data_IF_245478091685
#
_entry.id   IF_245478091685
#
_cell.length_a   1.000
_cell.length_b   1.000
_cell.length_c   1.000
_cell.angle_alpha   90.00
_cell.angle_beta   90.00
_cell.angle_gamma   90.00
#
_symmetry.space_group_name_H-M   'P 1'
#
loop_
_entity.id
_entity.type
_entity.pdbx_description
1 polymer ?
#
# COMPACT_ATOMS: atom_id res chain seq x y z
N UNK A 1 22.80 -18.02 3.47
CA UNK A 1 21.54 -18.11 2.42
C UNK A 1 21.73 -19.24 1.47
N UNK A 2 20.97 -19.81 1.19
CA UNK A 2 20.70 -21.37 0.36
C UNK A 2 21.16 -20.59 -1.11
N UNK A 3 21.60 -21.40 -2.48
CA UNK A 3 22.26 -21.03 -3.55
C UNK A 3 20.81 -20.27 -4.21
N UNK A 4 19.88 -20.87 -4.23
CA UNK A 4 18.34 -20.44 -4.84
C UNK A 4 18.19 -18.66 -4.31
N UNK A 5 18.55 -18.65 -2.94
CA UNK A 5 18.23 -17.13 -2.82
C UNK A 5 19.48 -16.19 -3.45
N UNK A 6 20.43 -16.66 -3.63
CA UNK A 6 21.69 -16.03 -4.75
C UNK A 6 21.66 -15.91 -5.81
N UNK A 7 21.01 -16.96 -6.75
CA UNK A 7 20.58 -16.79 -7.69
C UNK A 7 19.11 -16.37 -8.08
N UNK A 8 18.26 -15.91 -7.42
CA UNK A 8 16.84 -15.39 -7.23
C UNK A 8 17.43 -14.01 -7.94
N UNK A 9 17.80 -13.06 -7.57
CA UNK A 9 18.01 -11.49 -7.97
C UNK A 9 18.15 -11.30 -9.94
N UNK A 10 19.43 -12.52 -10.27
CA UNK A 10 19.25 -12.80 -11.36
C UNK A 10 18.57 -13.32 -12.46
N UNK A 11 18.12 -14.33 -11.61
CA UNK A 11 16.16 -14.73 -12.71
C UNK A 11 15.58 -13.66 -12.87
N UNK A 12 15.12 -13.05 -11.57
CA UNK A 12 14.29 -11.62 -11.90
C UNK A 12 14.44 -10.90 -12.55
N UNK A 13 15.78 -10.22 -12.37
CA UNK A 13 16.54 -9.21 -13.83
C UNK A 13 16.21 -9.56 -14.92
N UNK A 14 16.88 -11.44 -15.59
CA UNK A 14 16.72 -11.50 -16.53
C UNK A 14 15.19 -11.83 -17.33
N UNK A 15 14.24 -11.86 -16.08
CA UNK A 15 12.95 -11.71 -16.69
C UNK A 15 12.56 -10.45 -17.56
N UNK A 16 13.10 -9.46 -17.17
CA UNK A 16 12.75 -8.31 -17.99
C UNK A 16 12.94 -8.33 -19.09
N UNK A 17 14.38 -9.14 -19.55
CA UNK A 17 15.10 -9.28 -21.16
C UNK A 17 14.10 -10.41 -21.48
N UNK A 18 13.86 -11.19 -21.16
CA UNK A 18 13.13 -12.14 -21.81
C UNK A 18 11.97 -11.82 -21.96
N UNK A 19 10.96 -11.07 -21.00
CA UNK A 19 10.10 -10.64 -21.69
C UNK A 19 9.51 -9.65 -22.74
N UNK A 20 11.27 -8.75 -23.09
CA UNK A 20 11.30 -7.68 -23.90
C UNK A 20 10.56 -6.58 -23.05
N UNK A 21 10.48 -6.53 -21.82
CA UNK A 21 9.75 -5.58 -21.49
C UNK A 21 10.69 -3.85 -21.42
N UNK A 22 9.32 -2.85 -21.47
CA UNK A 22 9.55 -1.74 -21.64
C UNK A 22 9.73 -1.06 -20.57
N UNK A 23 8.76 -1.24 -19.70
CA UNK A 23 8.21 -0.81 -18.40
C UNK A 23 8.06 -2.04 -17.25
N UNK A 24 8.67 -1.49 -16.15
CA UNK A 24 8.18 -2.32 -15.45
C UNK A 24 7.87 -1.87 -14.05
N UNK A 25 6.56 -2.22 -13.58
CA UNK A 25 6.14 -1.87 -12.31
C UNK A 25 5.88 -3.08 -11.40
N UNK A 26 6.32 -2.70 -10.11
CA UNK A 26 6.79 -3.52 -9.17
C UNK A 26 6.76 -2.56 -7.64
N UNK A 27 6.48 -3.10 -6.42
CA UNK A 27 6.45 -2.36 -5.32
C UNK A 27 7.72 -1.84 -4.90
N UNK A 28 8.12 -1.58 -4.33
CA UNK A 28 9.13 -0.54 -3.89
C UNK A 28 10.32 -1.55 -2.89
N UNK A 29 10.03 -2.69 -2.67
CA UNK A 29 10.77 -3.61 -2.28
C UNK A 29 11.19 -4.62 -3.69
N UNK A 30 10.99 -4.25 -4.37
CA UNK A 30 11.58 -4.80 -5.89
C UNK A 30 12.40 -3.64 -6.40
N UNK A 31 12.96 -2.99 -5.77
CA UNK A 31 13.34 -1.79 -6.59
C UNK A 31 15.26 -2.11 -6.40
N UNK A 32 15.61 -3.03 -5.99
CA UNK A 32 17.43 -3.10 -5.95
C UNK A 32 17.32 -4.47 -7.62
N UNK A 33 16.05 -5.10 -7.25
CA UNK A 33 16.52 -6.13 -8.50
C UNK A 33 16.44 -5.23 -9.64
N UNK A 34 15.19 -4.11 -9.95
CA UNK A 34 14.96 -3.62 -11.16
C UNK A 34 16.12 -2.96 -11.30
N UNK A 35 16.97 -1.98 -10.20
CA UNK A 35 18.13 -1.10 -10.73
C UNK A 35 19.51 -2.05 -11.14
N UNK A 36 19.49 -3.32 -10.25
CA UNK A 36 20.55 -4.29 -11.39
C UNK A 36 20.28 -5.15 -12.42
N UNK A 37 19.03 -4.87 -12.84
CA UNK A 37 18.46 -4.97 -14.84
C UNK A 37 18.83 -3.50 -15.37
N UNK A 38 18.59 -2.53 -14.67
CA UNK A 38 18.89 -1.38 -15.73
C UNK A 38 20.53 -0.84 -15.78
N UNK A 39 21.27 -1.50 -14.57
CA UNK A 39 23.27 -1.86 -14.46
C UNK A 39 23.67 -2.61 -15.03
N UNK A 40 22.99 -3.33 -15.57
CA UNK A 40 23.37 -4.65 -16.27
C UNK A 40 22.97 -4.44 -17.87
N UNK A 41 22.50 -3.46 -17.92
CA UNK A 41 21.89 -3.47 -19.68
C UNK A 41 23.25 -2.81 -20.09
N UNK A 42 24.23 -2.13 -19.17
CA UNK A 42 25.58 -1.40 -19.55
C UNK A 42 26.21 -2.46 -20.49
N UNK A 43 26.73 -3.66 -19.23
CA UNK A 43 27.10 -4.72 -19.57
C UNK A 43 26.46 -5.72 -21.48
N UNK A 44 25.69 -5.47 -21.00
CA UNK A 44 25.09 -6.22 -22.62
C UNK A 44 25.01 -5.20 -23.57
N UNK A 45 25.66 -4.07 -23.56
CA UNK A 45 25.49 -2.90 -24.71
C UNK A 45 23.96 -2.71 -25.10
N UNK A 46 22.82 -2.65 -23.83
CA UNK A 46 21.36 -2.94 -24.48
C UNK A 46 21.44 -0.86 -24.16
N UNK A 47 20.96 -0.17 -25.40
CA UNK A 47 20.78 1.21 -25.54
C UNK A 47 19.49 1.37 -24.73
N UNK A 48 18.47 0.68 -24.78
CA UNK A 48 17.31 1.11 -24.25
C UNK A 48 17.02 -0.01 -23.28
N UNK A 49 17.10 1.18 -22.01
CA UNK A 49 16.78 0.20 -20.62
C UNK A 49 15.71 0.38 -20.12
N UNK A 50 14.97 -0.15 -19.23
CA UNK A 50 13.51 -0.55 -19.20
C UNK A 50 13.04 0.65 -18.04
N UNK A 51 11.83 0.97 -18.30
CA UNK A 51 11.32 2.14 -17.24
C UNK A 51 11.11 1.46 -16.12
N UNK A 52 10.99 2.05 -14.60
CA UNK A 52 10.96 1.57 -13.91
C UNK A 52 9.81 2.53 -12.72
N UNK A 53 8.47 1.94 -12.41
CA UNK A 53 8.11 2.22 -11.69
C UNK A 53 7.80 1.57 -10.72
N UNK A 54 7.93 2.40 -9.54
CA UNK A 54 7.91 2.11 -7.89
C UNK A 54 6.80 2.19 -7.21
N UNK A 55 6.12 1.35 -6.98
CA UNK A 55 5.24 2.68 -5.94
C UNK A 55 5.12 1.46 -4.70
N UNK A 56 4.33 2.14 -3.88
CA UNK A 56 4.56 1.94 -2.05
C UNK A 56 4.12 0.22 -2.10
N UNK A 57 3.92 -0.07 -0.77
CA UNK A 57 3.64 -1.60 -0.46
C UNK A 57 2.48 -1.31 0.27
N UNK A 58 1.43 -1.43 0.23
CA UNK A 58 -0.03 -1.68 1.11
C UNK A 58 0.61 -2.09 2.24
N UNK A 59 0.18 -1.54 3.67
CA UNK A 59 0.33 -2.01 4.95
C UNK A 59 -0.64 -3.49 5.02
N UNK A 60 -0.10 -4.78 5.75
CA UNK A 60 -0.99 -5.45 6.23
C UNK A 60 -2.17 -4.79 7.18
N UNK A 61 -3.25 -5.79 7.24
CA UNK A 61 -3.86 -4.95 8.66
C UNK A 61 -3.74 -5.23 9.89
N UNK A 62 -3.21 -5.79 10.29
CA UNK A 62 -2.35 -6.11 11.74
C UNK A 62 -1.32 -4.88 12.09
N UNK A 63 -0.95 -4.80 12.92
CA UNK A 63 -0.16 -3.82 14.01
C UNK A 63 1.28 -4.79 13.51
N UNK A 64 1.90 -3.62 13.06
CA UNK A 64 3.71 -3.94 12.91
C UNK A 64 3.64 -4.75 11.22
N UNK A 65 2.91 -4.74 10.66
CA UNK A 65 3.04 -5.88 9.53
C UNK A 65 2.71 -5.03 8.18
N UNK A 66 4.55 -4.79 7.67
CA UNK A 66 4.44 -3.81 6.80
C UNK A 66 3.79 -4.02 5.75
N UNK A 67 3.59 -5.39 5.11
CA UNK A 67 2.71 -5.64 4.09
C UNK A 67 1.85 -6.79 3.94
N UNK A 68 1.10 -6.80 3.67
CA UNK A 68 -0.03 -7.90 3.51
C UNK A 68 0.53 -9.21 3.28
N UNK A 69 0.17 -10.60 3.57
CA UNK A 69 0.21 -11.92 3.31
C UNK A 69 -0.86 -12.90 3.67
N UNK A 70 -0.51 -13.76 2.37
CA UNK A 70 -1.48 -14.85 2.26
C UNK A 70 -1.74 -16.17 2.99
N UNK A 71 -0.67 -16.12 3.82
CA UNK A 71 -0.98 -17.19 4.95
C UNK A 71 -1.51 -16.65 6.13
N UNK A 72 -2.04 -15.38 6.20
CA UNK A 72 -2.73 -14.95 7.41
C UNK A 72 -3.59 -14.29 6.27
N UNK A 73 -4.72 -14.60 5.97
CA UNK A 73 -5.92 -14.56 5.70
C UNK A 73 -6.52 -13.13 6.23
N UNK A 74 -6.39 -12.72 7.47
CA UNK A 74 -6.93 -11.80 8.71
C UNK A 74 -5.87 -10.10 8.45
N UNK A 75 -5.55 -10.60 7.59
CA UNK A 75 -3.54 -9.10 7.23
C UNK A 75 -4.22 -8.75 5.85
N UNK A 76 -4.94 -9.45 5.11
CA UNK A 76 -5.26 -8.70 3.93
C UNK A 76 -6.63 -8.59 3.05
N UNK A 77 -6.90 -7.61 2.63
CA UNK A 77 -8.14 -8.02 1.91
C UNK A 77 -7.98 -8.36 0.14
N UNK A 78 -8.54 -9.57 -0.06
CA UNK A 78 -8.42 -10.15 -0.84
C UNK A 78 -9.88 -9.77 -2.01
N UNK A 79 -9.22 -10.09 -3.70
CA UNK A 79 -10.09 -9.89 -4.42
C UNK A 79 -11.35 -10.50 -4.36
N UNK A 80 -11.44 -11.55 -3.79
CA UNK A 80 -12.77 -12.34 -3.50
C UNK A 80 -13.32 -12.23 -2.08
N UNK A 81 -13.25 -11.17 -1.20
CA UNK A 81 -13.62 -11.00 -0.38
C UNK A 81 -14.68 -10.37 -0.40
N UNK A 82 -15.75 -10.79 0.12
CA UNK A 82 -17.46 -10.10 0.41
C UNK A 82 -17.15 -9.14 0.95
N UNK A 83 -18.11 -7.88 0.66
CA UNK A 83 -18.38 -7.12 1.59
C UNK A 83 -18.19 -7.11 2.88
N UNK A 84 -18.99 -7.74 3.74
CA UNK A 84 -19.04 -8.49 4.72
C UNK A 84 -17.67 -8.77 5.60
N UNK A 85 -17.04 -9.61 5.00
CA UNK A 85 -15.47 -10.18 5.12
C UNK A 85 -14.30 -8.82 5.08
N UNK A 86 -14.67 -7.98 4.08
CA UNK A 86 -13.81 -6.68 3.91
C UNK A 86 -14.57 -5.55 5.39
N UNK A 87 -15.92 -5.43 5.37
CA UNK A 87 -15.82 -4.42 6.80
C UNK A 87 -15.37 -5.10 8.17
N UNK A 88 -15.80 -6.47 8.36
CA UNK A 88 -14.99 -7.46 9.62
C UNK A 88 -13.20 -7.16 9.34
N UNK A 89 -12.39 -7.03 8.69
CA UNK A 89 -10.92 -7.01 8.53
C UNK A 89 -10.76 -5.28 8.67
N UNK A 90 -11.51 -4.64 8.35
CA UNK A 90 -11.50 -3.31 8.59
C UNK A 90 -11.34 -2.48 9.78
N UNK A 91 -12.91 -3.15 10.60
CA UNK A 91 -13.19 -3.45 11.90
C UNK A 91 -12.26 -3.89 12.74
N UNK A 92 -11.42 -5.02 12.31
CA UNK A 92 -10.58 -5.28 13.42
C UNK A 92 -9.25 -4.98 13.31
N UNK A 93 -8.88 -3.64 11.68
CA UNK A 93 -7.78 -3.55 11.46
C UNK A 93 -6.68 -2.40 12.47
N UNK A 94 -5.75 -2.51 12.91
CA UNK A 94 -4.91 -2.10 13.36
C UNK A 94 -5.25 -0.27 13.11
N UNK A 95 -5.37 0.47 14.25
CA UNK A 95 -5.71 1.76 13.60
C UNK A 95 -5.68 2.82 15.29
N UNK A 96 -4.49 2.71 16.15
CA UNK A 96 -4.54 3.62 17.25
C UNK A 96 -4.83 4.81 16.86
N UNK A 97 -5.75 5.87 17.95
CA UNK A 97 -5.89 6.71 18.01
C UNK A 97 -5.18 7.76 17.64
N UNK A 98 -5.01 8.87 17.00
CA UNK A 98 -3.66 10.12 16.93
C UNK A 98 -3.12 9.52 16.17
N UNK A 99 -1.96 8.12 15.83
CA UNK A 99 -1.05 7.31 15.38
C UNK A 99 -1.19 7.13 13.69
N UNK A 100 -0.39 8.22 12.93
CA UNK A 100 -0.17 7.90 11.70
C UNK A 100 0.58 6.71 11.31
N UNK A 101 1.64 6.95 11.50
CA UNK A 101 2.61 5.79 11.51
C UNK A 101 2.74 4.54 11.45
N UNK A 102 2.47 3.76 10.31
CA UNK A 102 2.54 2.50 10.69
C UNK A 102 0.80 2.29 11.00
N UNK A 103 -0.37 2.66 10.38
CA UNK A 103 -1.46 2.48 10.21
C UNK A 103 -2.35 2.30 9.28
N UNK A 104 -2.54 0.92 8.74
CA UNK A 104 -2.95 0.42 7.89
C UNK A 104 -4.25 1.26 7.19
N UNK A 105 -5.04 1.78 8.21
CA UNK A 105 -6.12 2.58 7.47
C UNK A 105 -5.84 3.82 6.63
N UNK A 106 -5.49 4.55 7.36
CA UNK A 106 -4.21 6.09 7.16
C UNK A 106 -4.05 5.53 5.74
N UNK A 107 -2.91 4.55 5.17
CA UNK A 107 -2.38 3.99 4.32
C UNK A 107 -3.06 3.83 3.35
N UNK A 108 -4.44 2.71 3.51
CA UNK A 108 -5.62 2.98 2.38
C UNK A 108 -6.44 4.25 2.09
N UNK A 109 -5.77 4.90 2.70
CA UNK A 109 -6.99 6.08 2.43
C UNK A 109 -5.89 7.07 1.58
N UNK A 110 -4.62 7.37 2.05
CA UNK A 110 -3.71 7.55 1.08
C UNK A 110 -3.48 7.68 0.06
N UNK A 111 -3.22 6.14 0.01
CA UNK A 111 -2.59 5.15 -1.78
C UNK A 111 -3.95 4.95 -2.43
N UNK A 112 -5.27 4.74 -1.87
CA UNK A 112 -5.96 4.20 -2.75
C UNK A 112 -7.37 5.34 -2.65
N UNK A 113 -7.86 5.27 -1.66
CA UNK A 113 -9.38 6.37 -1.84
C UNK A 113 -8.88 7.68 -2.04
N UNK A 114 -8.03 8.56 -1.84
CA UNK A 114 -7.72 9.92 -2.05
C UNK A 114 -6.53 10.18 -3.09
N UNK A 115 -6.21 9.19 -4.09
CA UNK A 115 -5.86 8.88 -4.98
C UNK A 115 -6.46 8.64 -6.52
N UNK A 116 -7.54 7.81 -5.67
CA UNK A 116 -8.71 7.36 -6.81
C UNK A 116 -9.74 8.46 -6.85
N UNK A 117 -10.38 9.41 -5.39
CA UNK A 117 -11.45 9.12 -5.31
C UNK A 117 -11.42 11.02 -5.43
N UNK A 118 -9.94 11.45 -4.44
CA UNK A 118 -9.82 13.20 -4.55
C UNK A 118 -10.41 13.44 -3.46
N UNK A 119 -11.71 12.92 -2.87
CA UNK A 119 -12.14 13.17 -1.33
C UNK A 119 -12.68 12.06 -0.81
N UNK A 120 -12.65 12.52 0.52
CA UNK A 120 -13.67 11.54 1.36
C UNK A 120 -14.56 12.03 2.36
N UNK A 121 -15.57 11.76 3.11
CA UNK A 121 -16.59 11.55 3.76
C UNK A 121 -17.01 10.85 5.22
N UNK A 122 -16.65 11.25 5.58
CA UNK A 122 -17.21 10.44 7.47
C UNK A 122 -18.22 10.80 8.27
N UNK A 123 -19.19 10.02 7.89
CA UNK A 123 -20.62 10.36 8.56
C UNK A 123 -20.64 10.19 10.25
N UNK A 124 -20.95 11.27 10.99
CA UNK A 124 -20.75 10.77 12.44
C UNK A 124 -21.94 11.24 13.17
N UNK A 125 -22.29 11.04 14.12
CA UNK A 125 -23.18 11.73 14.93
C UNK A 125 -23.40 12.96 15.52
N UNK A 126 -24.55 13.44 15.68
CA UNK A 126 -24.50 14.98 15.61
C UNK A 126 -23.73 15.85 16.77
N UNK A 127 -23.83 14.95 17.85
CA UNK A 127 -22.82 14.84 18.91
C UNK A 127 -21.41 15.22 18.40
N UNK A 128 -20.81 14.16 17.56
CA UNK A 128 -19.40 14.16 17.41
C UNK A 128 -19.11 15.08 16.38
N UNK A 129 -20.22 16.08 15.90
CA UNK A 129 -19.92 17.10 15.24
C UNK A 129 -20.41 16.55 13.18
N UNK A 130 -21.29 15.95 13.43
CA UNK A 130 -22.24 15.53 12.32
C UNK A 130 -21.10 14.75 10.73
N UNK A 131 -21.71 15.40 9.55
CA UNK A 131 -21.09 14.94 8.41
C UNK A 131 -19.49 15.88 8.02
N UNK A 132 -18.35 15.31 8.15
CA UNK A 132 -16.98 15.68 7.35
C UNK A 132 -16.96 15.35 6.35
N UNK A 133 -16.64 16.27 4.95
CA UNK A 133 -15.99 15.83 3.51
C UNK A 133 -14.15 16.73 4.12
N UNK A 134 -13.46 15.72 3.50
CA UNK A 134 -11.94 16.00 3.44
C UNK A 134 -11.65 16.09 1.92
N UNK A 135 -11.45 17.47 1.83
CA UNK A 135 -11.11 17.53 0.35
C UNK A 135 -9.53 16.85 0.12
N UNK A 136 -8.73 16.42 1.20
CA UNK A 136 -7.58 16.34 0.78
C UNK A 136 -6.96 15.16 2.15
N UNK A 137 -5.79 14.54 1.54
CA UNK A 137 -5.16 13.65 2.66
C UNK A 137 -4.50 14.40 3.95
N UNK A 138 -4.01 15.53 3.41
CA UNK A 138 -3.34 15.87 5.00
C UNK A 138 -4.25 16.84 5.87
N UNK A 139 -5.55 16.86 5.45
CA UNK A 139 -6.57 17.85 6.07
C UNK A 139 -7.03 16.79 6.95
N UNK A 140 -7.79 15.33 6.06
CA UNK A 140 -7.66 13.95 7.49
C UNK A 140 -6.85 13.65 8.22
N UNK A 141 -5.52 13.63 7.85
CA UNK A 141 -4.73 13.25 8.87
C UNK A 141 -3.84 14.39 10.01
N UNK A 142 -4.23 15.82 9.73
CA UNK A 142 -4.80 16.70 10.59
C UNK A 142 -5.55 16.37 11.68
N UNK A 143 -6.82 16.00 11.32
CA UNK A 143 -7.64 16.19 11.83
C UNK A 143 -7.88 14.69 13.02
N UNK A 144 -7.03 13.43 12.70
CA UNK A 144 -6.31 12.49 13.26
C UNK A 144 -5.45 12.29 14.08
N UNK A 145 -4.70 13.22 13.93
CA UNK A 145 -3.68 13.42 14.79
C UNK A 145 -3.90 14.65 15.65
N UNK A 146 -4.86 15.18 16.03
CA UNK A 146 -4.97 16.14 16.40
C UNK A 146 -6.77 15.41 17.15
N UNK A 147 -6.94 14.49 16.98
CA UNK A 147 -8.25 13.71 17.84
C UNK A 147 -9.60 14.14 17.65
N UNK A 148 -9.75 15.30 16.50
CA UNK A 148 -11.14 15.51 15.55
C UNK A 148 -11.62 14.44 15.58
N UNK A 149 -11.12 13.67 14.40
CA UNK A 149 -11.35 12.20 14.08
C UNK A 149 -11.06 11.35 14.94
N UNK A 150 -11.71 10.25 15.23
CA UNK A 150 -11.57 9.22 15.76
C UNK A 150 -11.54 7.61 14.78
N UNK A 151 -10.84 7.07 15.14
CA UNK A 151 -10.49 5.51 14.96
C UNK A 151 -12.29 4.94 14.42
N UNK A 152 -13.27 4.56 15.18
CA UNK A 152 -14.16 4.83 15.46
C UNK A 152 -15.57 5.20 14.24
N UNK A 153 -15.37 6.23 14.13
CA UNK A 153 -15.59 7.02 13.00
C UNK A 153 -15.48 6.31 11.48
N UNK A 154 -13.94 6.73 11.72
CA UNK A 154 -13.21 6.52 10.17
C UNK A 154 -13.59 4.77 9.69
N UNK A 155 -13.21 3.88 10.34
CA UNK A 155 -13.61 2.65 9.82
C UNK A 155 -14.37 2.18 9.51
N UNK A 156 -15.74 2.98 9.71
CA UNK A 156 -17.25 2.52 8.80
C UNK A 156 -17.48 3.03 7.81
N UNK A 157 -16.62 4.71 7.55
CA UNK A 157 -16.69 5.42 6.47
C UNK A 157 -15.91 4.76 5.06
#
# INVERSE_FOLDING_TARGET
LTAAQIIYPCMQATDIFFLKADICQLGMDQRKVNMLAREYCDAIKRRNKPIILSHPMLMGLKEGQAKMSKSDPDSAIFMEDSEADVNLKIKKAYCPPGVVEANPVLDYLKHIIFARMGEFTVERSERDGGLIKYASYPELEADYVNGTLHPGDLKPA
#
